data_IF_268228846976
#
_entry.id   IF_268228846976
#
_cell.length_a   1.000
_cell.length_b   1.000
_cell.length_c   1.000
_cell.angle_alpha   90.00
_cell.angle_beta   90.00
_cell.angle_gamma   90.00
#
_symmetry.space_group_name_H-M   'P 1'
#
loop_
_entity.id
_entity.type
_entity.pdbx_description
1 polymer ?
#
# COMPACT_ATOMS: atom_id res chain seq x y z
N UNK A 1 -24.18 15.15 -2.40
CA UNK A 1 -23.15 14.48 -3.45
C UNK A 1 -21.59 15.45 -2.72
N UNK A 2 -21.11 15.59 -1.70
CA UNK A 2 -20.39 15.74 -0.74
C UNK A 2 -19.60 14.61 0.16
N UNK A 3 -20.48 13.94 0.75
CA UNK A 3 -20.11 12.49 1.09
C UNK A 3 -19.02 11.44 0.44
N UNK A 4 -20.05 11.45 -0.44
CA UNK A 4 -19.12 10.81 -1.51
C UNK A 4 -17.78 10.91 -2.26
N UNK A 5 -17.54 12.36 -2.34
CA UNK A 5 -16.32 13.07 -2.68
C UNK A 5 -15.76 12.88 -1.65
N UNK A 6 -16.01 13.29 -0.41
CA UNK A 6 -15.19 13.25 0.53
C UNK A 6 -15.09 11.73 0.88
N UNK A 7 -15.42 10.73 0.87
CA UNK A 7 -14.60 9.41 0.88
C UNK A 7 -13.81 8.90 -0.42
N UNK A 8 -13.81 9.70 -1.56
CA UNK A 8 -12.97 9.43 -2.82
C UNK A 8 -12.03 10.09 -2.09
N UNK A 9 -11.97 11.21 -1.96
CA UNK A 9 -10.92 11.58 -1.47
C UNK A 9 -9.72 10.79 -0.35
N UNK A 10 -10.29 10.26 0.51
CA UNK A 10 -10.02 9.41 1.96
C UNK A 10 -9.56 8.15 0.80
N UNK A 11 -9.79 7.51 0.22
CA UNK A 11 -9.37 6.63 -0.53
C UNK A 11 -8.31 6.81 -1.13
N UNK A 12 -8.21 8.03 -1.42
CA UNK A 12 -6.72 8.51 -2.71
C UNK A 12 -5.77 8.92 -1.50
N UNK A 13 -6.13 9.13 -0.58
CA UNK A 13 -5.22 9.05 0.38
C UNK A 13 -4.33 8.29 0.84
N UNK A 14 -5.03 7.13 1.37
CA UNK A 14 -5.29 5.87 1.73
C UNK A 14 -4.29 5.00 0.75
N UNK A 15 -4.71 5.24 -0.39
CA UNK A 15 -3.71 4.34 -1.61
C UNK A 15 -2.75 5.45 -1.78
N UNK A 16 -2.39 6.44 -1.58
CA UNK A 16 -0.83 6.90 -1.35
C UNK A 16 0.41 6.53 -0.43
N UNK A 17 -0.27 6.44 0.19
CA UNK A 17 0.35 5.48 1.68
C UNK A 17 0.32 3.78 1.20
N UNK A 18 -0.45 3.12 0.96
CA UNK A 18 -0.01 1.82 0.66
C UNK A 18 1.13 1.70 -0.79
N UNK A 19 0.57 2.62 -1.94
CA UNK A 19 1.87 2.98 -2.83
C UNK A 19 3.06 2.94 -2.29
N UNK A 20 3.51 3.65 -1.24
CA UNK A 20 4.85 3.90 -0.08
C UNK A 20 5.42 2.25 0.09
N UNK A 21 3.60 1.59 0.72
CA UNK A 21 4.11 0.01 1.37
C UNK A 21 4.52 -0.96 0.27
N UNK A 22 3.58 -0.34 -0.90
CA UNK A 22 4.16 -1.54 -2.08
C UNK A 22 5.46 -1.45 -2.68
N UNK A 23 5.49 -0.08 -3.07
CA UNK A 23 7.40 0.40 -3.42
C UNK A 23 8.46 -0.49 -2.27
N UNK A 24 8.17 -0.29 -1.16
CA UNK A 24 8.92 -0.84 -0.07
C UNK A 24 9.31 -2.10 0.08
N UNK A 25 7.99 -3.14 -0.29
CA UNK A 25 7.73 -4.55 -0.51
C UNK A 25 8.79 -4.76 -1.64
N UNK A 26 8.45 -4.20 -2.44
CA UNK A 26 8.96 -4.59 -3.83
C UNK A 26 10.50 -4.38 -3.97
N UNK A 27 11.10 -3.30 -3.24
CA UNK A 27 12.20 -2.83 -3.23
C UNK A 27 13.17 -4.06 -2.09
N UNK A 28 12.43 -4.37 -1.56
CA UNK A 28 13.10 -5.28 -0.53
C UNK A 28 13.11 -6.96 -0.66
N UNK A 29 12.05 -6.89 -1.43
CA UNK A 29 12.34 -8.50 -2.39
C UNK A 29 13.25 -8.76 -3.20
N UNK A 30 13.47 -7.46 -4.26
CA UNK A 30 14.18 -7.45 -5.13
C UNK A 30 15.55 -7.36 -4.43
N UNK A 31 15.90 -7.18 -3.44
CA UNK A 31 17.02 -6.92 -2.80
C UNK A 31 17.75 -8.06 -2.23
N UNK A 32 16.43 -9.26 -1.75
CA UNK A 32 16.63 -10.58 -1.79
C UNK A 32 16.50 -11.77 -2.52
N UNK A 33 16.65 -11.04 -3.69
CA UNK A 33 16.20 -12.32 -4.91
C UNK A 33 17.16 -12.13 -5.65
N UNK A 34 18.06 -11.07 -5.78
CA UNK A 34 18.90 -10.53 -7.34
C UNK A 34 20.47 -10.49 -6.22
N UNK A 35 21.24 -11.15 -6.83
CA UNK A 35 22.49 -11.58 -6.16
C UNK A 35 23.26 -9.83 -5.97
N UNK A 36 23.34 -9.33 -7.84
CA UNK A 36 23.57 -8.16 -8.14
C UNK A 36 22.88 -6.96 -7.45
N UNK A 37 21.35 -6.77 -6.71
CA UNK A 37 20.97 -5.96 -6.29
C UNK A 37 21.85 -4.67 -5.42
N UNK A 38 23.03 -4.63 -4.93
CA UNK A 38 24.09 -3.50 -4.17
C UNK A 38 24.27 -2.78 -5.69
N UNK A 39 24.34 -3.19 -7.05
CA UNK A 39 24.90 -2.57 -7.80
C UNK A 39 23.33 -1.31 -8.13
N UNK A 40 22.47 -1.61 -7.98
CA UNK A 40 20.88 -0.81 -8.43
C UNK A 40 21.25 0.70 -6.62
N UNK A 41 21.75 -0.40 -5.53
CA UNK A 41 21.74 0.90 -4.45
C UNK A 41 22.76 -0.15 -3.31
N UNK A 42 23.73 0.34 -2.97
CA UNK A 42 24.82 -0.29 -2.24
C UNK A 42 23.88 -1.03 -0.77
N UNK A 43 22.95 -0.05 0.05
CA UNK A 43 22.30 -0.78 0.63
C UNK A 43 21.37 -1.58 0.43
N UNK A 44 21.14 -2.25 -0.66
CA UNK A 44 19.83 -3.30 -1.00
C UNK A 44 20.78 -4.67 -1.17
N UNK A 45 22.25 -4.52 -0.86
CA UNK A 45 23.28 -5.52 -0.92
C UNK A 45 23.20 -6.01 0.91
N UNK A 46 22.30 -5.40 1.99
CA UNK A 46 22.26 -5.69 2.86
C UNK A 46 21.18 -6.67 3.63
N UNK A 47 21.33 -6.99 3.82
CA UNK A 47 20.10 -8.50 4.51
C UNK A 47 19.01 -8.05 5.35
N UNK A 48 19.75 -7.20 6.45
CA UNK A 48 18.96 -6.28 6.76
C UNK A 48 18.15 -5.07 6.45
N UNK A 49 18.20 -4.31 5.72
CA UNK A 49 17.81 -3.42 5.31
C UNK A 49 16.92 -3.94 4.15
N UNK A 50 16.94 -5.03 3.84
CA UNK A 50 16.17 -5.70 2.82
C UNK A 50 15.40 -6.61 3.71
N UNK A 51 15.18 -7.26 4.72
CA UNK A 51 14.31 -7.44 5.56
C UNK A 51 13.27 -6.38 6.48
N UNK A 52 14.10 -5.60 6.89
CA UNK A 52 13.04 -3.84 7.09
C UNK A 52 12.50 -3.41 6.04
N UNK A 53 13.09 -3.55 5.03
CA UNK A 53 12.06 -3.26 3.86
C UNK A 53 10.64 -4.04 3.56
N UNK A 54 11.01 -5.54 3.56
CA UNK A 54 9.93 -6.19 3.86
C UNK A 54 9.10 -6.33 4.66
N UNK A 55 9.29 -5.86 5.62
CA UNK A 55 8.40 -6.30 6.94
C UNK A 55 7.43 -5.03 7.16
N UNK A 56 8.32 -3.54 7.34
CA UNK A 56 7.77 -2.31 7.25
C UNK A 56 6.67 -2.21 6.11
N UNK A 57 7.25 -2.35 4.66
CA UNK A 57 6.25 -2.44 3.35
C UNK A 57 5.21 -3.45 4.02
N UNK A 58 5.41 -4.89 4.66
CA UNK A 58 4.06 -5.44 5.16
C UNK A 58 3.25 -4.56 6.13
N UNK A 59 3.94 -4.38 7.02
CA UNK A 59 3.07 -3.37 7.60
C UNK A 59 2.01 -2.26 7.39
N UNK A 60 3.04 -1.45 6.26
CA UNK A 60 2.27 -0.28 5.73
C UNK A 60 1.03 -1.02 4.71
N UNK A 61 1.17 -1.81 3.99
CA UNK A 61 0.39 -2.44 3.26
C UNK A 61 -0.86 -3.10 3.92
N UNK A 62 -0.43 -3.67 5.18
CA UNK A 62 -1.45 -4.34 6.14
C UNK A 62 -2.58 -2.93 6.56
N UNK A 63 -2.01 -1.75 7.09
CA UNK A 63 -2.60 -0.92 7.83
C UNK A 63 -3.25 0.05 6.42
N UNK A 64 -3.10 0.27 5.41
CA UNK A 64 -4.04 -0.06 3.96
C UNK A 64 -4.84 -0.36 3.68
N UNK A 65 -4.95 -1.87 3.42
CA UNK A 65 -6.03 -2.56 3.59
C UNK A 65 -7.01 -2.31 4.76
N UNK A 66 -6.66 -2.12 5.73
CA UNK A 66 -7.44 -2.03 7.50
C UNK A 66 -8.17 -0.34 7.30
N UNK A 67 -7.32 0.31 6.02
CA UNK A 67 -7.73 1.80 6.47
C UNK A 67 -9.12 1.92 5.53
N UNK A 68 -8.67 0.68 4.00
CA UNK A 68 -9.59 1.35 2.98
C UNK A 68 -10.80 0.68 3.12
N UNK A 69 -11.35 -0.58 4.00
CA UNK A 69 -11.94 -1.50 4.07
C UNK A 69 -13.16 -0.81 4.92
N UNK A 70 -13.47 0.03 5.55
CA UNK A 70 -14.49 1.33 6.34
C UNK A 70 -14.93 2.02 5.16
N UNK A 71 -13.70 2.86 3.79
CA UNK A 71 -13.93 3.33 3.31
C UNK A 71 -14.84 3.27 2.37
N UNK A 72 -14.64 1.52 1.64
CA UNK A 72 -15.00 1.10 0.48
C UNK A 72 -16.68 0.45 1.03
N UNK A 73 -16.87 0.44 2.55
CA UNK A 73 -18.18 -0.30 3.23
C UNK A 73 -19.51 0.84 2.82
N UNK A 74 -18.69 1.95 3.49
CA UNK A 74 -19.05 3.40 2.69
C UNK A 74 -19.58 3.64 1.92
N UNK A 75 -18.63 4.26 0.85
CA UNK A 75 -19.21 3.93 -0.91
C UNK A 75 -19.90 2.89 -1.00
N UNK A 76 -19.92 1.85 -0.74
CA UNK A 76 -20.89 0.96 -1.07
C UNK A 76 -22.17 0.85 -0.92
N UNK A 77 -22.34 1.37 0.38
CA UNK A 77 -23.66 1.76 1.36
C UNK A 77 -24.26 3.19 0.89
N UNK A 78 -23.51 3.86 -0.22
CA UNK A 78 -24.33 5.01 -0.77
C UNK A 78 -24.07 4.50 -2.45
N UNK A 79 -24.02 3.49 -3.48
CA UNK A 79 -24.48 3.32 -4.32
C UNK A 79 -25.74 3.34 -4.41
N UNK A 80 -26.59 3.65 -5.53
CA UNK A 80 -27.57 3.81 -5.56
C UNK A 80 -27.90 1.92 -5.75
N UNK A 81 -28.82 1.43 -5.73
CA UNK A 81 -29.81 0.68 -5.58
C UNK A 81 -30.12 0.11 -6.91
N UNK A 82 -29.64 -0.04 -7.72
CA UNK A 82 -30.14 -0.44 -9.36
C UNK A 82 -30.73 -1.71 -9.03
N UNK A 83 -32.34 -1.22 -8.98
CA UNK A 83 -33.38 -2.83 -9.03
C UNK A 83 -34.02 -3.42 -8.23
N UNK A 84 -34.98 -3.40 -8.02
CA UNK A 84 -36.19 -3.91 -7.01
C UNK A 84 -37.55 -3.03 -7.60
#
# INVERSE_FOLDING_TARGET
MTDRQEALRRLLAVQAIGLIGCVALGLGLFGLAEDDAADLHPWLGDLTVNLALVGGGLIVCLIEVRLMLPILRALRATAPQSGG
#
